data_IF_166114614476
#
_entry.id   IF_166114614476
#
_cell.length_a   1.000
_cell.length_b   1.000
_cell.length_c   1.000
_cell.angle_alpha   90.00
_cell.angle_beta   90.00
_cell.angle_gamma   90.00
#
_symmetry.space_group_name_H-M   'P 1'
#
loop_
_entity.id
_entity.type
_entity.pdbx_description
1 polymer ?
#
# COMPACT_ATOMS: atom_id res chain seq x y z
N UNK A 1 23.49 -20.47 -6.06
CA UNK A 1 22.99 -19.21 -5.43
C UNK A 1 21.85 -19.22 -4.10
N UNK A 2 22.15 -18.73 -2.98
CA UNK A 2 21.66 -19.21 -1.58
C UNK A 2 20.91 -17.75 -1.82
N UNK A 3 19.66 -17.21 -1.53
CA UNK A 3 18.47 -16.55 -1.44
C UNK A 3 18.93 -16.39 -0.19
N UNK A 4 18.72 -15.37 0.78
CA UNK A 4 18.34 -15.26 1.90
C UNK A 4 16.88 -15.33 2.33
N UNK A 5 16.62 -15.83 3.96
CA UNK A 5 15.84 -16.32 4.44
C UNK A 5 15.49 -15.46 5.22
N UNK A 6 13.77 -15.70 4.37
CA UNK A 6 13.10 -14.92 5.16
C UNK A 6 12.14 -15.13 6.24
N UNK A 7 12.41 -15.07 7.41
CA UNK A 7 11.49 -15.58 8.62
C UNK A 7 10.51 -15.24 8.21
N UNK A 8 9.66 -14.55 7.58
CA UNK A 8 8.37 -13.24 7.63
C UNK A 8 7.65 -13.55 6.46
N UNK A 9 7.15 -14.65 5.55
CA UNK A 9 6.48 -14.44 4.60
C UNK A 9 4.94 -14.83 4.39
N UNK A 10 4.41 -13.91 4.51
CA UNK A 10 2.58 -13.64 4.12
C UNK A 10 2.68 -14.53 2.81
N UNK A 11 1.92 -15.36 2.99
CA UNK A 11 0.67 -16.04 1.49
C UNK A 11 -0.11 -15.21 1.52
N UNK A 12 -0.22 -15.18 0.08
CA UNK A 12 -2.04 -14.33 -0.03
C UNK A 12 -2.68 -15.60 -0.91
N UNK A 13 -3.59 -16.41 -0.67
CA UNK A 13 -4.18 -17.10 -1.74
C UNK A 13 -5.06 -16.24 -2.30
N UNK A 14 -5.12 -16.59 -4.24
CA UNK A 14 -6.13 -15.71 -5.18
C UNK A 14 -7.09 -16.66 -5.53
N UNK A 15 -8.07 -15.74 -5.19
CA UNK A 15 -9.19 -16.10 -6.04
C UNK A 15 -9.56 -15.79 -7.26
N UNK A 16 -10.46 -16.40 -8.00
CA UNK A 16 -10.92 -15.64 -9.50
C UNK A 16 -11.84 -14.33 -9.25
N UNK A 17 -11.65 -13.25 -10.03
CA UNK A 17 -12.55 -12.46 -9.47
C UNK A 17 -12.08 -11.04 -8.36
N UNK A 18 -10.78 -11.87 -7.59
CA UNK A 18 -10.46 -10.86 -6.73
C UNK A 18 -9.46 -10.02 -7.32
N UNK A 19 -9.68 -8.50 -7.05
CA UNK A 19 -9.17 -6.76 -7.55
C UNK A 19 -8.14 -7.05 -6.43
N UNK A 20 -7.04 -6.82 -6.62
CA UNK A 20 -6.02 -6.30 -5.86
C UNK A 20 -5.58 -4.93 -6.48
N UNK A 21 -4.96 -4.15 -5.10
CA UNK A 21 -4.13 -2.91 -5.28
C UNK A 21 -2.64 -3.13 -4.02
N UNK A 22 -1.42 -3.11 -5.16
CA UNK A 22 -0.19 -3.51 -4.11
C UNK A 22 0.10 -1.79 -3.98
N UNK A 23 0.51 -1.24 -2.87
CA UNK A 23 1.28 0.21 -2.52
C UNK A 23 2.67 -0.36 -1.77
N UNK A 24 3.72 0.08 -2.21
CA UNK A 24 5.28 0.34 -1.48
C UNK A 24 5.37 1.68 -1.09
N UNK A 25 6.58 1.94 -0.13
CA UNK A 25 7.49 3.10 -0.38
C UNK A 25 6.90 4.36 -0.68
N UNK A 26 6.22 4.55 0.09
CA UNK A 26 5.01 5.52 0.13
C UNK A 26 5.76 6.46 1.17
N UNK A 27 6.38 7.33 0.73
CA UNK A 27 7.07 8.48 1.54
C UNK A 27 5.72 9.59 1.56
N UNK A 28 4.78 9.41 2.89
CA UNK A 28 3.73 10.81 2.93
C UNK A 28 4.24 12.06 2.89
N UNK A 29 5.24 12.09 2.76
CA UNK A 29 5.93 13.66 3.40
C UNK A 29 5.63 13.61 4.46
N UNK A 30 6.43 14.80 5.05
CA UNK A 30 6.36 15.25 6.40
C UNK A 30 5.58 16.26 6.79
N UNK A 31 4.80 16.88 5.79
CA UNK A 31 3.73 18.24 5.61
C UNK A 31 5.25 19.61 5.46
N UNK A 32 6.35 19.28 5.50
CA UNK A 32 7.24 20.19 5.25
C UNK A 32 7.03 21.05 4.15
N UNK A 33 7.61 22.13 3.55
CA UNK A 33 7.58 22.72 2.50
C UNK A 33 8.93 21.79 1.12
N UNK A 34 9.18 20.99 1.73
CA UNK A 34 10.00 19.76 0.81
C UNK A 34 9.30 19.18 0.08
N UNK A 35 7.87 18.37 1.24
CA UNK A 35 7.12 17.47 0.59
C UNK A 35 6.50 17.24 -0.59
N UNK A 36 7.08 16.47 -1.26
CA UNK A 36 7.01 16.24 -2.95
C UNK A 36 6.43 15.18 -3.52
N UNK A 37 5.33 14.81 -1.79
CA UNK A 37 4.04 14.29 -1.49
C UNK A 37 3.02 14.75 -1.43
N UNK A 38 3.18 15.71 -0.99
CA UNK A 38 1.72 17.03 -0.57
C UNK A 38 1.00 17.25 -2.26
N UNK A 39 2.11 17.66 -3.29
CA UNK A 39 1.51 18.24 -4.58
C UNK A 39 0.57 16.92 -5.10
N UNK A 40 0.95 15.40 -5.21
CA UNK A 40 0.40 14.54 -5.46
C UNK A 40 -0.62 13.85 -4.37
N UNK A 41 -1.08 14.17 -3.53
CA UNK A 41 -2.03 13.53 -2.14
C UNK A 41 -3.25 13.62 -2.73
N UNK A 42 -3.88 14.53 -3.41
CA UNK A 42 -4.93 14.81 -4.47
C UNK A 42 -5.32 13.32 -4.94
N UNK A 43 -4.48 13.20 -5.83
CA UNK A 43 -4.31 12.31 -6.62
C UNK A 43 -4.42 10.67 -5.94
N UNK A 44 -3.67 10.41 -5.27
CA UNK A 44 -3.17 9.27 -4.39
C UNK A 44 -4.61 9.16 -3.47
N UNK A 45 -5.12 10.09 -3.30
CA UNK A 45 -6.64 9.49 -2.16
C UNK A 45 -7.53 9.64 -3.42
N UNK A 46 -8.03 10.22 -4.37
CA UNK A 46 -8.48 9.93 -5.74
C UNK A 46 -8.56 7.96 -6.07
N UNK A 47 -7.44 8.09 -6.29
CA UNK A 47 -7.27 6.71 -6.54
C UNK A 47 -7.41 5.61 -5.42
N UNK A 48 -7.20 5.69 -4.22
CA UNK A 48 -7.20 4.97 -2.94
C UNK A 48 -9.41 4.84 -2.78
N UNK A 49 -10.10 6.10 -2.89
CA UNK A 49 -11.31 6.27 -3.35
C UNK A 49 -11.99 5.62 -4.22
N UNK A 50 -11.46 5.13 -5.06
CA UNK A 50 -12.17 5.21 -6.34
C UNK A 50 -12.04 3.04 -6.09
N UNK A 51 -10.45 2.86 -5.73
CA UNK A 51 -10.02 1.44 -5.76
C UNK A 51 -11.12 0.46 -4.12
N UNK A 52 -11.60 1.81 -3.32
CA UNK A 52 -12.31 0.98 -2.16
C UNK A 52 -13.80 0.82 -2.60
N UNK A 53 -14.38 1.92 -3.30
CA UNK A 53 -15.88 1.75 -3.93
C UNK A 53 -15.77 0.58 -4.91
N UNK A 54 -14.82 0.08 -5.57
CA UNK A 54 -14.97 -0.94 -6.47
C UNK A 54 -14.49 -2.14 -6.11
N UNK A 55 -14.35 -2.19 -5.03
CA UNK A 55 -14.28 -3.76 -4.08
C UNK A 55 -13.17 -4.43 -4.37
N UNK A 56 -11.80 -3.50 -4.23
CA UNK A 56 -10.08 -3.92 -4.53
C UNK A 56 -9.91 -4.06 -2.91
N UNK A 57 -9.17 -5.49 -2.39
CA UNK A 57 -8.16 -5.71 -1.48
C UNK A 57 -6.65 -4.98 -1.87
N UNK A 58 -6.37 -3.52 -1.12
CA UNK A 58 -5.25 -2.92 -0.66
C UNK A 58 -4.38 -3.52 0.33
N UNK A 59 -3.32 -3.70 0.00
CA UNK A 59 -2.03 -4.12 0.52
C UNK A 59 -0.79 -3.19 0.26
N UNK A 60 -0.06 -2.63 1.76
CA UNK A 60 0.83 -2.21 1.81
C UNK A 60 2.22 -2.98 2.03
N UNK A 61 3.23 -2.70 1.48
CA UNK A 61 4.19 -3.23 1.83
C UNK A 61 5.45 -2.79 2.45
N UNK A 62 5.04 -1.82 3.31
CA UNK A 62 6.18 -0.89 4.44
C UNK A 62 6.72 -0.12 3.51
N UNK A 63 7.16 1.05 4.13
CA UNK A 63 7.89 2.37 3.92
C UNK A 63 7.08 3.12 3.91
N UNK A 64 5.88 2.91 4.47
CA UNK A 64 4.83 4.04 4.61
C UNK A 64 5.39 4.50 6.14
N UNK A 65 5.92 5.35 6.04
CA UNK A 65 6.14 5.81 7.87
C UNK A 65 4.98 6.07 8.36
N UNK A 66 4.40 5.52 9.79
CA UNK A 66 3.37 5.16 10.12
C UNK A 66 2.28 4.64 9.58
N UNK A 67 1.88 3.20 9.77
CA UNK A 67 1.28 2.76 9.83
C UNK A 67 1.54 1.16 10.33
N UNK A 68 1.53 0.35 11.86
CA UNK A 68 2.37 -0.59 12.18
C UNK A 68 1.56 -1.44 11.97
N UNK A 69 0.67 -1.87 11.20
CA UNK A 69 0.45 -3.49 10.84
C UNK A 69 -0.10 -3.60 9.47
N UNK A 70 0.08 -4.34 8.60
CA UNK A 70 -0.96 -4.24 7.23
C UNK A 70 -2.33 -4.51 7.26
N UNK A 71 -3.02 -3.26 7.17
CA UNK A 71 -4.93 -3.25 6.54
C UNK A 71 -4.56 -3.75 5.89
N UNK A 72 -5.50 -5.23 5.78
CA UNK A 72 -6.49 -5.65 5.12
C UNK A 72 -7.50 -5.46 5.26
N UNK A 73 -8.45 -4.10 4.30
CA UNK A 73 -9.58 -3.67 4.77
C UNK A 73 -10.62 -4.58 3.71
N UNK A 74 -11.33 -5.59 4.80
CA UNK A 74 -12.34 -6.61 3.75
C UNK A 74 -13.40 -5.74 3.78
#
# INVERSE_FOLDING_TARGET
>A
MNFPYFDRVKHLTLNPGMKLIVMSDMHRGDGTGADDFAQNSLIYRCALQYYLENGFTYIELGDAEELLFPVVIN
#
